data_IF_912081907327
#
_entry.id   IF_912081907327
#
_cell.length_a   1.000
_cell.length_b   1.000
_cell.length_c   1.000
_cell.angle_alpha   90.00
_cell.angle_beta   90.00
_cell.angle_gamma   90.00
#
_symmetry.space_group_name_H-M   'P 1'
#
loop_
_entity.id
_entity.type
_entity.pdbx_description
1 polymer ?
#
# COMPACT_ATOMS: atom_id res chain seq x y z
N UNK A 1 42.16 44.65 -36.56
CA UNK A 1 42.46 45.33 -35.36
C UNK A 1 41.29 45.99 -35.04
N UNK A 2 40.57 45.12 -34.10
CA UNK A 2 39.89 45.23 -33.11
C UNK A 2 39.78 44.72 -31.66
N UNK A 3 39.96 45.75 -30.88
CA UNK A 3 40.23 45.76 -29.51
C UNK A 3 39.03 45.51 -28.81
N UNK A 4 39.39 44.05 -28.55
CA UNK A 4 37.52 44.02 -27.43
C UNK A 4 38.23 44.12 -25.94
N UNK A 5 37.19 45.21 -25.14
CA UNK A 5 37.62 45.52 -23.93
C UNK A 5 36.86 44.73 -22.64
N UNK A 6 38.07 44.33 -22.06
CA UNK A 6 37.65 43.59 -20.75
C UNK A 6 36.71 43.87 -19.48
N UNK A 7 35.25 43.32 -19.53
CA UNK A 7 34.43 44.46 -18.28
C UNK A 7 35.05 43.76 -16.70
N UNK A 8 34.87 45.23 -16.24
CA UNK A 8 35.33 45.49 -14.97
C UNK A 8 34.50 44.87 -13.83
N UNK A 9 34.74 43.86 -12.95
CA UNK A 9 33.90 43.03 -12.17
C UNK A 9 33.73 44.50 -10.71
N UNK A 10 32.78 44.48 -10.35
CA UNK A 10 32.05 45.21 -9.69
C UNK A 10 33.11 45.24 -8.15
N UNK A 11 33.75 46.25 -7.40
CA UNK A 11 34.68 46.12 -6.18
C UNK A 11 33.41 45.35 -4.73
N UNK A 12 33.36 44.67 -4.00
CA UNK A 12 32.82 44.71 -2.98
C UNK A 12 32.36 45.47 -2.14
N UNK A 13 30.94 45.98 -1.70
CA UNK A 13 30.92 47.53 -0.96
C UNK A 13 30.95 46.72 0.63
N UNK A 14 31.43 47.45 1.29
CA UNK A 14 31.66 47.08 3.15
C UNK A 14 30.31 47.04 3.46
N UNK A 15 29.72 46.12 4.19
CA UNK A 15 29.07 46.69 4.88
C UNK A 15 28.83 47.25 6.22
N UNK A 16 28.12 48.46 5.88
CA UNK A 16 27.80 49.38 7.14
C UNK A 16 27.59 49.19 8.34
N UNK A 17 27.77 49.56 9.73
CA UNK A 17 28.18 49.24 10.78
C UNK A 17 26.38 49.41 11.53
N UNK A 18 25.70 48.87 11.04
CA UNK A 18 24.26 49.07 11.51
C UNK A 18 24.37 48.59 12.70
N UNK A 19 23.08 49.60 13.74
CA UNK A 19 23.13 49.88 14.95
C UNK A 19 22.52 48.66 15.57
N UNK A 20 22.98 47.79 16.31
CA UNK A 20 22.37 46.44 17.29
C UNK A 20 20.80 46.34 17.30
N UNK A 21 20.04 45.92 16.82
CA UNK A 21 18.75 45.91 17.57
C UNK A 21 19.12 44.87 18.79
N UNK A 22 18.80 45.58 19.71
CA UNK A 22 17.59 44.63 21.11
C UNK A 22 17.62 43.32 20.79
N UNK A 23 18.46 42.46 21.60
CA UNK A 23 18.09 40.85 20.88
C UNK A 23 16.25 40.73 21.44
N UNK A 24 15.75 39.76 20.30
CA UNK A 24 14.59 39.69 20.89
C UNK A 24 14.45 38.67 22.09
N UNK A 25 13.28 39.04 23.13
CA UNK A 25 13.79 38.15 24.14
C UNK A 25 13.37 36.79 24.15
N UNK A 26 14.26 36.09 25.05
CA UNK A 26 14.27 34.37 24.80
C UNK A 26 12.66 34.27 25.13
N UNK A 27 11.94 32.96 23.98
CA UNK A 27 10.79 32.37 23.77
C UNK A 27 10.55 32.29 25.45
N UNK A 28 9.04 32.19 25.44
CA UNK A 28 8.29 32.01 26.71
C UNK A 28 8.23 30.33 26.62
N UNK A 29 8.93 29.89 28.19
CA UNK A 29 8.77 28.55 27.98
C UNK A 29 7.20 28.22 28.17
N UNK A 30 7.17 27.70 26.89
CA UNK A 30 5.75 26.80 27.12
C UNK A 30 5.68 26.41 28.16
N UNK A 31 4.26 26.55 28.96
CA UNK A 31 3.61 25.29 29.81
C UNK A 31 3.65 24.23 29.38
N UNK A 32 4.11 23.14 30.31
CA UNK A 32 3.72 21.77 30.30
C UNK A 32 2.09 21.74 29.31
N UNK A 33 2.13 21.22 28.44
CA UNK A 33 0.59 20.75 27.66
C UNK A 33 0.02 20.14 28.45
N UNK A 34 -0.83 19.77 29.19
CA UNK A 34 -1.52 19.01 29.89
C UNK A 34 -2.12 17.75 28.69
N UNK A 35 -1.67 16.55 29.47
CA UNK A 35 -0.95 15.25 28.70
C UNK A 35 -3.13 15.33 27.76
N UNK A 36 -2.92 15.28 26.73
CA UNK A 36 -4.37 14.59 25.61
C UNK A 36 -4.84 13.37 26.42
N UNK A 37 -6.36 13.56 26.92
CA UNK A 37 -7.14 12.49 27.21
C UNK A 37 -7.39 11.18 26.69
N UNK A 38 -6.33 10.46 27.28
CA UNK A 38 -6.05 9.36 26.72
C UNK A 38 -7.01 7.83 26.48
N UNK A 39 -8.36 8.01 26.08
CA UNK A 39 -9.00 7.19 26.43
C UNK A 39 -9.83 7.16 25.10
N UNK A 40 -9.58 6.64 23.41
CA UNK A 40 -9.87 6.55 22.48
C UNK A 40 -8.41 5.73 21.72
N UNK A 41 -7.57 5.27 22.33
CA UNK A 41 -6.30 4.49 21.55
C UNK A 41 -6.45 3.03 21.50
N UNK A 42 -7.12 2.21 22.50
CA UNK A 42 -7.32 0.50 22.22
C UNK A 42 -7.59 0.24 21.12
N UNK A 43 -8.88 0.52 20.48
CA UNK A 43 -9.21 -0.24 19.32
C UNK A 43 -8.26 -0.25 17.90
N UNK A 44 -7.98 1.30 17.99
CA UNK A 44 -6.74 1.31 16.74
C UNK A 44 -5.55 -0.04 17.53
N UNK A 45 -5.27 0.14 18.50
CA UNK A 45 -4.14 -0.54 18.53
C UNK A 45 -4.39 -2.23 18.35
N UNK A 46 -5.66 -2.52 18.67
CA UNK A 46 -6.27 -3.95 18.47
C UNK A 46 -5.67 -3.93 16.64
N UNK A 47 -6.26 -3.06 15.69
CA UNK A 47 -6.34 -3.44 14.57
C UNK A 47 -4.54 -3.60 14.01
N UNK A 48 -4.22 -2.74 14.46
CA UNK A 48 -2.76 -2.95 14.29
C UNK A 48 -1.90 -4.08 14.83
N UNK A 49 -2.35 -4.44 16.38
CA UNK A 49 -1.82 -5.87 16.43
C UNK A 49 -2.44 -7.00 15.75
N UNK A 50 -3.68 -6.84 15.12
CA UNK A 50 -4.23 -7.87 14.20
C UNK A 50 -2.99 -7.85 13.14
N UNK A 51 -2.61 -6.81 12.23
CA UNK A 51 -1.87 -6.94 11.10
C UNK A 51 -0.04 -7.34 11.57
N UNK A 52 -0.02 -7.54 13.12
CA UNK A 52 1.32 -8.26 13.64
C UNK A 52 0.77 -9.63 13.60
N UNK A 53 -0.07 -9.94 13.98
CA UNK A 53 0.16 -11.50 13.68
C UNK A 53 0.37 -12.19 13.33
N UNK A 54 0.52 -11.97 11.84
CA UNK A 54 1.16 -13.22 11.31
C UNK A 54 2.69 -13.52 11.58
N UNK A 55 3.56 -12.35 11.65
CA UNK A 55 4.47 -12.16 12.48
C UNK A 55 4.92 -12.90 13.53
N UNK A 56 4.55 -12.11 13.99
CA UNK A 56 4.31 -12.53 15.90
C UNK A 56 4.09 -14.13 16.02
N UNK A 57 3.18 -14.67 15.26
CA UNK A 57 3.01 -16.57 15.03
C UNK A 57 4.24 -16.98 14.41
N UNK A 58 4.80 -16.38 13.63
CA UNK A 58 5.76 -17.23 12.89
C UNK A 58 7.22 -17.19 13.82
N UNK A 59 7.31 -15.94 14.51
CA UNK A 59 8.63 -15.51 15.79
C UNK A 59 7.81 -16.55 16.66
N UNK A 60 6.97 -16.67 17.68
CA UNK A 60 6.72 -17.72 18.25
C UNK A 60 7.19 -19.09 17.81
N UNK A 61 6.41 -19.55 16.69
CA UNK A 61 6.75 -20.85 16.13
C UNK A 61 8.05 -20.39 16.20
N UNK A 62 9.04 -19.96 15.81
CA UNK A 62 10.82 -20.05 15.20
C UNK A 62 11.36 -20.48 16.87
N UNK A 63 10.18 -19.31 17.93
CA UNK A 63 11.15 -20.02 19.20
C UNK A 63 10.66 -21.25 19.68
N UNK A 64 9.62 -21.87 19.27
CA UNK A 64 9.06 -23.41 19.55
C UNK A 64 10.15 -24.19 19.11
N UNK A 65 10.32 -23.91 17.51
CA UNK A 65 11.55 -24.66 16.76
C UNK A 65 12.68 -24.79 17.90
N UNK A 66 13.26 -23.72 18.18
CA UNK A 66 14.30 -23.87 18.93
C UNK A 66 14.40 -24.99 20.34
N UNK A 67 13.52 -25.23 21.08
CA UNK A 67 13.14 -26.00 21.93
C UNK A 67 13.49 -27.43 21.51
N UNK A 68 12.88 -27.84 19.94
CA UNK A 68 13.15 -28.84 20.00
C UNK A 68 14.61 -28.87 18.97
N UNK A 69 15.03 -28.07 18.96
CA UNK A 69 16.73 -28.33 17.91
C UNK A 69 16.13 -28.41 16.69
N UNK A 70 15.10 -28.05 16.03
CA UNK A 70 15.21 -28.11 14.31
C UNK A 70 15.39 -26.43 13.74
N UNK A 71 16.43 -26.23 13.57
CA UNK A 71 17.43 -25.32 13.54
C UNK A 71 16.40 -24.43 11.72
N UNK A 72 16.15 -25.54 11.01
CA UNK A 72 15.61 -25.21 9.59
C UNK A 72 14.22 -24.57 9.70
N UNK A 73 13.52 -24.82 10.38
CA UNK A 73 12.24 -24.53 10.65
C UNK A 73 12.09 -22.88 11.23
N UNK A 74 13.55 -23.06 12.24
CA UNK A 74 13.53 -21.78 13.31
C UNK A 74 14.02 -20.81 12.03
N UNK A 75 14.91 -21.01 10.91
CA UNK A 75 15.54 -20.25 10.26
C UNK A 75 14.56 -19.62 8.70
N UNK A 76 13.61 -20.45 8.93
CA UNK A 76 12.30 -20.39 7.95
C UNK A 76 11.27 -19.09 8.64
N UNK A 77 11.08 -19.85 9.90
CA UNK A 77 10.16 -19.15 10.75
C UNK A 77 10.86 -17.62 10.99
N UNK A 78 12.03 -17.02 10.84
CA UNK A 78 12.87 -16.11 11.14
C UNK A 78 12.53 -15.34 10.19
N UNK A 79 13.09 -15.92 8.88
CA UNK A 79 13.04 -15.29 8.22
C UNK A 79 11.74 -15.04 7.70
N UNK A 80 10.51 -15.88 7.82
CA UNK A 80 9.55 -15.14 7.29
C UNK A 80 8.63 -13.97 8.34
N UNK A 81 9.20 -14.45 9.89
CA UNK A 81 9.04 -13.36 10.68
C UNK A 81 9.55 -11.77 10.65
N UNK A 82 10.82 -11.83 9.66
CA UNK A 82 11.42 -10.69 9.32
C UNK A 82 10.74 -9.95 8.14
N UNK A 83 10.34 -10.40 7.04
CA UNK A 83 9.48 -10.58 6.15
C UNK A 83 8.33 -9.52 6.76
N UNK A 84 7.48 -10.49 7.44
CA UNK A 84 5.97 -9.80 7.54
C UNK A 84 6.18 -8.43 8.86
N UNK A 85 7.44 -8.38 9.34
CA UNK A 85 7.33 -7.20 10.94
C UNK A 85 8.02 -5.70 9.78
N UNK A 86 9.04 -6.31 8.58
CA UNK A 86 9.28 -5.08 7.96
C UNK A 86 8.06 -4.80 6.81
N UNK A 87 7.42 -5.62 6.05
CA UNK A 87 6.34 -5.55 5.33
C UNK A 87 5.22 -4.86 5.59
N UNK A 88 4.94 -4.82 7.21
CA UNK A 88 3.89 -4.29 8.18
C UNK A 88 4.16 -2.52 8.50
N UNK A 89 5.29 -2.58 8.34
CA UNK A 89 5.91 -0.89 8.88
C UNK A 89 5.70 -0.51 7.79
N UNK A 90 5.93 -0.73 6.53
CA UNK A 90 5.74 -0.41 5.40
C UNK A 90 4.04 0.81 5.30
N UNK A 91 4.15 1.80 4.85
CA UNK A 91 3.05 2.72 4.85
C UNK A 91 1.95 1.69 3.65
N UNK A 92 0.92 1.54 3.51
CA UNK A 92 -0.49 1.09 3.01
C UNK A 92 0.28 -0.69 2.89
N UNK A 93 0.92 -1.34 4.05
CA UNK A 93 0.65 -2.96 4.60
C UNK A 93 -0.09 -3.05 4.27
N UNK A 94 -1.22 -2.90 5.29
CA UNK A 94 -2.18 -3.70 5.44
C UNK A 94 -3.42 -3.55 4.17
N UNK A 95 -3.63 -2.50 3.42
CA UNK A 95 -3.91 -2.80 1.55
C UNK A 95 -3.90 -3.49 1.35
N UNK A 96 -2.37 -3.64 0.75
CA UNK A 96 -1.65 -4.89 -0.03
C UNK A 96 -1.77 -6.37 0.83
N UNK A 97 -1.94 -6.19 1.96
CA UNK A 97 -2.69 -7.83 2.31
C UNK A 97 -3.72 -7.70 2.39
N UNK A 98 -4.85 -6.96 2.67
CA UNK A 98 -5.77 -7.41 2.04
C UNK A 98 -6.40 -7.52 0.55
N UNK A 99 -6.28 -6.76 -0.12
CA UNK A 99 -5.92 -6.54 -1.64
C UNK A 99 -5.91 -8.30 -2.33
N UNK A 100 -4.53 -8.63 -1.48
CA UNK A 100 -3.91 -10.16 -2.24
C UNK A 100 -4.97 -11.19 -1.88
N UNK A 101 -5.37 -11.11 -0.45
CA UNK A 101 -6.00 -12.02 0.41
C UNK A 101 -7.90 -12.20 -0.54
N UNK A 102 -7.89 -11.17 -0.96
CA UNK A 102 -9.35 -10.66 -2.01
C UNK A 102 -9.00 -11.26 -3.15
N UNK A 103 -7.95 -11.20 -3.88
CA UNK A 103 -7.92 -10.96 -5.11
C UNK A 103 -7.42 -12.67 -5.65
N UNK A 104 -6.49 -13.48 -4.56
CA UNK A 104 -6.63 -14.49 -4.68
C UNK A 104 -7.66 -15.51 -4.60
N UNK A 105 -8.26 -14.79 -3.29
CA UNK A 105 -9.75 -15.69 -2.91
C UNK A 105 -10.20 -16.02 -4.67
N UNK A 106 -10.62 -14.82 -5.22
CA UNK A 106 -11.80 -14.37 -6.10
C UNK A 106 -10.98 -15.15 -7.45
N UNK A 107 -9.85 -14.80 -7.66
CA UNK A 107 -9.52 -16.49 -8.98
C UNK A 107 -9.49 -17.61 -8.22
N UNK A 108 -9.15 -18.09 -7.30
CA UNK A 108 -9.21 -19.36 -6.89
C UNK A 108 -10.82 -19.72 -7.16
N UNK A 109 -12.34 -18.91 -6.78
CA UNK A 109 -13.24 -19.41 -6.71
C UNK A 109 -13.55 -19.22 -8.60
N UNK A 110 -13.16 -18.40 -9.22
CA UNK A 110 -13.24 -18.70 -10.74
C UNK A 110 -12.42 -19.67 -11.29
N UNK A 111 -11.35 -19.91 -10.81
CA UNK A 111 -10.29 -21.19 -11.32
C UNK A 111 -11.39 -22.34 -11.45
N UNK A 112 -11.92 -23.05 -9.71
CA UNK A 112 -12.54 -24.07 -9.44
C UNK A 112 -13.68 -23.65 -10.70
N UNK A 113 -14.36 -22.92 -11.28
CA UNK A 113 -15.95 -22.57 -11.92
C UNK A 113 -15.17 -23.46 -13.54
N UNK A 114 -13.88 -22.89 -13.96
CA UNK A 114 -13.99 -23.64 -15.27
C UNK A 114 -13.28 -24.96 -15.14
N UNK A 115 -12.94 -25.49 -14.07
CA UNK A 115 -13.14 -26.65 -13.59
C UNK A 115 -14.26 -27.86 -13.74
N UNK A 116 -15.38 -27.08 -13.38
CA UNK A 116 -16.44 -27.49 -13.31
C UNK A 116 -17.40 -27.59 -15.02
N UNK A 117 -17.73 -28.90 -15.49
CA UNK A 117 -18.25 -29.34 -16.86
C UNK A 117 -19.61 -28.52 -16.44
N UNK A 118 -20.43 -28.59 -14.99
CA UNK A 118 -21.57 -27.92 -15.38
C UNK A 118 -21.65 -26.57 -15.87
N UNK A 119 -20.84 -26.04 -15.62
CA UNK A 119 -20.74 -24.88 -16.20
C UNK A 119 -21.08 -24.06 -17.76
N UNK A 120 -20.20 -24.81 -18.55
CA UNK A 120 -20.44 -25.13 -19.63
C UNK A 120 -21.79 -25.30 -20.44
N UNK A 121 -22.89 -25.24 -19.74
CA UNK A 121 -24.47 -25.47 -20.31
C UNK A 121 -25.06 -24.17 -18.89
N UNK A 122 -24.29 -23.21 -18.51
CA UNK A 122 -24.84 -22.18 -18.23
C UNK A 122 -24.82 -20.72 -19.29
N UNK A 123 -26.42 -20.48 -19.47
CA UNK A 123 -26.60 -19.25 -20.34
C UNK A 123 -27.04 -18.16 -19.96
N UNK A 124 -26.31 -17.09 -19.37
CA UNK A 124 -26.38 -15.76 -19.31
C UNK A 124 -28.16 -14.77 -19.70
N UNK A 125 -29.10 -14.56 -18.86
CA UNK A 125 -29.59 -14.08 -19.47
C UNK A 125 -29.95 -13.21 -20.88
N UNK A 126 -30.83 -13.33 -21.84
CA UNK A 126 -30.58 -12.38 -23.23
C UNK A 126 -30.03 -11.07 -23.36
N UNK A 127 -30.54 -10.40 -22.44
CA UNK A 127 -30.00 -9.14 -21.98
C UNK A 127 -28.41 -9.05 -21.92
N UNK A 128 -27.52 -9.71 -21.22
CA UNK A 128 -26.34 -9.76 -21.21
C UNK A 128 -25.31 -9.81 -22.66
N UNK A 129 -24.72 -8.67 -22.11
CA UNK A 129 -23.32 -8.47 -23.71
C UNK A 129 -22.30 -9.22 -23.61
N UNK A 130 -22.18 -10.13 -22.94
CA UNK A 130 -20.85 -11.12 -22.83
C UNK A 130 -21.42 -12.33 -22.32
N UNK A 131 -21.18 -13.86 -22.95
CA UNK A 131 -21.29 -15.18 -22.34
C UNK A 131 -20.54 -15.26 -20.94
N UNK A 132 -20.65 -16.42 -20.27
CA UNK A 132 -20.05 -16.78 -18.98
C UNK A 132 -18.31 -16.49 -18.98
N UNK A 133 -17.53 -17.37 -19.80
CA UNK A 133 -16.62 -17.08 -20.06
C UNK A 133 -15.79 -15.58 -20.16
N UNK A 134 -16.45 -14.83 -20.80
CA UNK A 134 -16.39 -13.53 -21.23
C UNK A 134 -16.10 -12.63 -20.08
N UNK A 135 -17.21 -12.94 -19.05
CA UNK A 135 -17.55 -12.66 -17.24
C UNK A 135 -16.05 -12.55 -16.61
N UNK A 136 -15.84 -13.85 -16.52
CA UNK A 136 -14.99 -14.45 -15.90
C UNK A 136 -13.69 -14.11 -15.89
N UNK A 137 -13.27 -14.17 -17.72
CA UNK A 137 -12.24 -13.35 -18.19
C UNK A 137 -11.84 -12.37 -17.43
N UNK A 138 -13.21 -11.53 -17.40
CA UNK A 138 -12.84 -9.76 -17.35
C UNK A 138 -12.76 -9.63 -15.97
N UNK A 139 -13.23 -10.73 -15.33
CA UNK A 139 -13.39 -10.75 -13.43
C UNK A 139 -11.99 -10.92 -13.16
N UNK A 140 -10.93 -12.10 -13.70
CA UNK A 140 -10.00 -12.49 -13.37
C UNK A 140 -8.99 -11.58 -13.74
N UNK A 141 -8.75 -10.88 -15.08
CA UNK A 141 -8.17 -9.56 -15.70
C UNK A 141 -8.30 -8.32 -14.48
N UNK A 142 -9.51 -8.02 -13.89
CA UNK A 142 -9.49 -7.05 -12.29
C UNK A 142 -8.63 -7.82 -10.93
N UNK A 143 -9.05 -9.21 -11.04
CA UNK A 143 -8.19 -9.48 -9.96
C UNK A 143 -6.87 -9.61 -10.10
N UNK A 144 -6.16 -9.70 -11.47
CA UNK A 144 -4.99 -9.60 -11.33
C UNK A 144 -4.45 -8.08 -11.80
N UNK A 145 -5.16 -7.36 -12.25
CA UNK A 145 -4.95 -6.20 -12.24
C UNK A 145 -4.51 -5.52 -10.17
N UNK A 146 -5.45 -5.58 -9.80
CA UNK A 146 -5.54 -5.42 -8.37
C UNK A 146 -4.47 -5.90 -7.33
N UNK A 147 -3.81 -7.17 -7.81
CA UNK A 147 -2.43 -7.53 -7.64
C UNK A 147 -0.85 -6.64 -7.61
N UNK A 148 -1.35 -6.66 -8.69
CA UNK A 148 -0.34 -5.40 -9.66
C UNK A 148 -0.54 -4.77 -9.14
N UNK A 149 -1.50 -3.40 -8.93
CA UNK A 149 -1.26 -2.24 -8.06
C UNK A 149 -1.29 -2.03 -6.59
N UNK A 150 -1.80 -3.08 -6.22
CA UNK A 150 -1.48 -2.86 -4.77
C UNK A 150 0.36 -2.67 -4.46
N UNK A 151 1.55 -3.24 -4.99
CA UNK A 151 2.76 -3.06 -4.72
C UNK A 151 3.27 -1.94 -5.19
N UNK A 152 2.40 -1.65 -6.93
CA UNK A 152 2.93 -0.54 -7.03
C UNK A 152 2.46 0.64 -6.47
N UNK A 153 1.16 1.24 -6.04
CA UNK A 153 0.94 1.94 -4.94
C UNK A 153 1.39 2.23 -4.13
N UNK A 154 1.68 1.09 -2.93
CA UNK A 154 2.75 0.91 -1.75
C UNK A 154 4.13 1.50 -2.43
N UNK A 155 4.63 1.27 -3.46
CA UNK A 155 6.39 1.88 -3.96
C UNK A 155 5.98 3.14 -4.19
N UNK A 156 5.21 3.96 -4.87
CA UNK A 156 5.09 5.04 -5.58
C UNK A 156 4.83 5.99 -4.33
N UNK A 157 4.16 5.67 -3.25
CA UNK A 157 3.70 6.11 -1.59
C UNK A 157 5.02 6.24 -1.02
N UNK A 158 5.83 5.07 -1.08
CA UNK A 158 7.24 5.17 -0.17
C UNK A 158 8.10 5.80 -0.48
N UNK A 159 7.94 5.72 -2.05
CA UNK A 159 9.07 6.71 -2.85
C UNK A 159 8.82 8.46 -2.80
N UNK A 160 7.90 8.60 -2.87
CA UNK A 160 7.18 10.09 -2.54
C UNK A 160 7.68 10.26 -0.62
N UNK A 161 7.70 9.62 0.02
CA UNK A 161 8.06 9.93 1.68
C UNK A 161 9.66 9.86 1.76
N UNK A 162 10.20 8.64 0.94
CA UNK A 162 11.66 9.29 0.36
C UNK A 162 12.16 10.25 0.71
N UNK A 163 11.68 10.67 -1.09
CA UNK A 163 12.07 11.84 -1.62
C UNK A 163 11.76 13.36 -0.79
N UNK A 164 10.49 13.38 -0.27
CA UNK A 164 9.98 14.33 0.85
C UNK A 164 10.85 14.49 2.07
N UNK A 165 11.37 13.55 3.06
CA UNK A 165 12.45 13.15 3.82
C UNK A 165 13.80 13.45 3.43
N UNK A 166 14.50 13.55 2.02
CA UNK A 166 15.44 13.87 1.98
C UNK A 166 15.88 15.07 2.22
N UNK A 167 14.65 15.78 1.59
CA UNK A 167 14.74 17.22 1.05
C UNK A 167 14.83 18.17 2.59
N UNK A 168 14.23 17.55 3.50
CA UNK A 168 14.35 18.12 4.84
C UNK A 168 15.77 18.01 5.83
N UNK A 169 16.58 16.56 5.06
CA UNK A 169 17.81 16.52 5.99
C UNK A 169 18.60 17.68 6.16
N UNK A 170 18.78 18.16 6.81
CA UNK A 170 20.07 19.11 7.15
C UNK A 170 20.54 18.25 8.66
N UNK A 171 21.63 18.58 9.02
CA UNK A 171 22.92 17.55 8.03
C UNK A 171 22.63 16.08 8.45
N UNK A 172 23.32 15.29 8.95
CA UNK A 172 23.59 13.86 9.06
C UNK A 172 23.40 13.15 10.21
N UNK A 173 22.19 13.01 10.90
CA UNK A 173 21.40 12.13 11.86
C UNK A 173 21.35 10.74 10.89
N UNK A 174 21.48 10.02 11.66
CA UNK A 174 21.70 8.43 11.44
C UNK A 174 20.17 7.89 11.68
N UNK A 175 19.11 8.39 11.97
CA UNK A 175 17.59 8.03 12.17
C UNK A 175 16.74 9.19 12.14
N UNK A 176 15.96 9.24 11.41
CA UNK A 176 15.09 10.17 10.67
C UNK A 176 13.52 9.50 11.49
N UNK A 177 12.92 10.17 12.43
CA UNK A 177 11.54 9.84 12.51
C UNK A 177 10.90 10.70 11.62
N UNK A 178 10.07 9.93 10.68
CA UNK A 178 9.24 10.85 9.86
C UNK A 178 7.77 11.18 10.55
N UNK A 179 7.00 12.22 10.42
CA UNK A 179 5.87 12.53 11.12
C UNK A 179 4.86 11.73 10.54
N UNK A 180 3.92 11.48 11.32
CA UNK A 180 2.78 10.73 10.48
C UNK A 180 1.70 11.92 9.10
N UNK A 181 1.56 13.14 9.53
CA UNK A 181 1.44 14.38 8.49
C UNK A 181 1.91 14.45 7.53
N UNK A 182 3.62 13.98 7.39
CA UNK A 182 4.57 13.87 6.21
C UNK A 182 4.07 12.40 5.50
N UNK A 183 3.54 11.35 5.89
CA UNK A 183 3.34 10.11 5.30
C UNK A 183 1.89 10.58 4.93
N UNK A 184 0.77 11.12 5.43
CA UNK A 184 -0.43 11.23 4.91
C UNK A 184 -0.27 12.32 4.14
N UNK A 185 0.38 13.77 3.88
CA UNK A 185 1.04 14.30 2.80
C UNK A 185 1.38 13.67 1.45
N UNK A 186 2.36 12.57 1.41
CA UNK A 186 2.81 11.87 0.51
C UNK A 186 2.25 10.78 -0.15
N UNK A 187 0.93 10.45 0.84
CA UNK A 187 -0.25 9.37 -0.15
C UNK A 187 -0.86 10.24 -0.72
N UNK A 188 -1.26 11.35 0.09
CA UNK A 188 -2.30 12.81 -0.70
C UNK A 188 -1.65 13.10 -2.03
N UNK A 189 -0.47 13.11 -1.95
CA UNK A 189 -0.03 13.85 -3.57
C UNK A 189 0.55 12.61 -4.40
N UNK A 190 0.46 11.59 -3.70
CA UNK A 190 0.52 10.26 -4.67
C UNK A 190 -0.88 9.85 -5.60
N UNK A 191 -1.82 9.93 -4.72
CA UNK A 191 -3.04 10.27 -4.82
C UNK A 191 -4.02 11.06 -6.43
N UNK A 192 -3.08 12.10 -6.12
CA UNK A 192 -4.26 13.37 -6.29
C UNK A 192 -3.54 13.23 -7.61
N UNK A 193 -1.82 12.87 -7.70
CA UNK A 193 -0.92 13.50 -9.07
C UNK A 193 -0.69 12.23 -9.71
N UNK A 194 -0.60 11.33 -9.28
CA UNK A 194 0.14 9.73 -10.19
C UNK A 194 -0.96 9.37 -11.25
N UNK A 195 -0.62 9.80 -12.22
CA UNK A 195 -1.38 9.14 -13.35
C UNK A 195 -1.82 7.50 -13.72
N UNK A 196 -1.08 6.64 -12.93
CA UNK A 196 -1.33 5.60 -12.68
C UNK A 196 -2.26 5.18 -11.74
N UNK A 197 -2.23 5.90 -10.56
CA UNK A 197 -3.15 5.81 -9.94
C UNK A 197 -4.69 6.29 -10.14
N UNK A 198 -4.89 7.24 -11.01
CA UNK A 198 -5.90 8.05 -11.58
C UNK A 198 -6.58 6.79 -12.33
N UNK A 199 -5.55 6.27 -13.26
CA UNK A 199 -6.41 5.11 -14.45
C UNK A 199 -6.94 3.93 -13.49
N UNK A 200 -6.65 3.48 -12.34
CA UNK A 200 -6.90 2.58 -11.84
C UNK A 200 -8.08 2.64 -10.83
N UNK A 201 -8.44 4.54 -10.25
CA UNK A 201 -9.97 4.37 -10.13
C UNK A 201 -10.69 4.05 -11.15
N UNK A 202 -10.65 4.44 -12.03
CA UNK A 202 -11.46 4.37 -13.29
C UNK A 202 -11.52 2.59 -13.76
N UNK A 203 -10.73 2.18 -13.62
CA UNK A 203 -10.98 0.46 -13.85
C UNK A 203 -11.84 0.03 -12.54
N UNK A 204 -11.60 0.82 -11.43
CA UNK A 204 -12.23 -0.30 -9.66
C UNK A 204 -13.97 0.07 -9.99
N UNK A 205 -13.53 1.22 -11.28
CA UNK A 205 -15.37 1.83 -11.27
C UNK A 205 -16.03 0.92 -12.09
N UNK A 206 -14.87 0.61 -13.28
CA UNK A 206 -15.29 -0.49 -14.04
C UNK A 206 -15.75 -2.10 -13.75
N UNK A 207 -14.67 -2.36 -12.56
CA UNK A 207 -14.75 -3.79 -11.97
C UNK A 207 -15.89 -3.86 -10.86
N UNK A 208 -16.45 -2.52 -10.72
CA UNK A 208 -17.20 -2.33 -9.43
C UNK A 208 -19.06 -2.61 -10.94
N UNK A 209 -19.03 -2.13 -11.34
CA UNK A 209 -19.78 -2.05 -12.27
C UNK A 209 -20.19 -3.35 -12.84
N UNK A 210 -18.77 -4.43 -13.70
CA UNK A 210 -18.61 -5.65 -14.13
C UNK A 210 -19.03 -6.79 -13.14
N UNK A 211 -18.73 -6.64 -11.51
CA UNK A 211 -19.27 -7.04 -11.19
C UNK A 211 -20.86 -7.23 -10.08
N UNK A 212 -21.22 -5.96 -10.59
CA UNK A 212 -22.72 -6.07 -10.24
C UNK A 212 -23.53 -6.21 -11.37
N UNK A 213 -23.44 -6.45 -12.53
CA UNK A 213 -23.92 -7.03 -13.70
C UNK A 213 -24.25 -8.57 -13.60
N UNK A 214 -22.29 -9.37 -13.74
CA UNK A 214 -22.31 -9.93 -13.36
C UNK A 214 -23.54 -11.17 -11.74
N UNK A 215 -23.44 -10.07 -11.16
CA UNK A 215 -24.04 -11.00 -9.66
C UNK A 215 -25.16 -10.74 -10.57
N UNK A 216 -25.80 -9.63 -10.76
CA UNK A 216 -27.20 -10.15 -11.52
C UNK A 216 -27.84 -10.74 -12.66
N UNK A 217 -26.54 -11.09 -13.94
CA UNK A 217 -26.91 -12.14 -15.12
C UNK A 217 -26.75 -14.15 -14.21
N UNK A 218 -25.90 -13.67 -12.89
CA UNK A 218 -26.03 -15.03 -12.41
C UNK A 218 -27.11 -15.69 -11.42
N UNK A 219 -27.96 -14.57 -10.88
CA UNK A 219 -28.96 -14.75 -10.14
C UNK A 219 -30.76 -14.71 -10.82
N UNK A 220 -30.06 -14.46 -12.13
CA UNK A 220 -31.38 -14.06 -13.00
C UNK A 220 -31.08 -15.27 -13.87
N UNK A 221 -30.43 -16.05 -14.21
CA UNK A 221 -30.04 -17.52 -14.68
C UNK A 221 -30.68 -19.00 -13.74
N UNK A 222 -30.65 -19.91 -14.46
CA UNK A 222 -30.90 -20.82 -13.54
C UNK A 222 -29.70 -21.17 -12.80
N UNK A 223 -30.16 -21.35 -11.27
CA UNK A 223 -28.95 -21.10 -10.08
C UNK A 223 -28.30 -22.72 -10.34
N UNK A 224 -29.33 -23.49 -10.88
CA UNK A 224 -28.33 -25.17 -10.90
C UNK A 224 -27.49 -25.24 -11.61
N UNK A 225 -27.95 -24.39 -13.26
CA UNK A 225 -26.76 -24.44 -13.71
C UNK A 225 -25.80 -23.44 -14.05
N UNK A 226 -26.01 -22.25 -13.32
CA UNK A 226 -24.81 -21.38 -13.17
C UNK A 226 -24.68 -20.82 -11.84
N UNK A 227 -24.93 -21.53 -11.01
CA UNK A 227 -24.33 -21.32 -9.40
C UNK A 227 -23.99 -22.55 -9.06
N UNK A 228 -23.63 -23.89 -9.18
CA UNK A 228 -24.23 -25.16 -8.60
C UNK A 228 -23.68 -24.86 -7.33
N UNK A 229 -22.04 -24.56 -7.28
CA UNK A 229 -21.32 -24.70 -6.00
C UNK A 229 -21.34 -23.23 -5.15
N UNK A 230 -22.39 -21.94 -5.90
CA UNK A 230 -22.23 -20.73 -5.37
C UNK A 230 -20.84 -19.97 -6.22
N UNK A 231 -19.68 -20.92 -6.60
CA UNK A 231 -18.68 -20.15 -6.97
C UNK A 231 -18.61 -18.43 -8.01
N UNK A 232 -19.13 -18.40 -8.74
CA UNK A 232 -19.36 -17.59 -9.49
C UNK A 232 -20.28 -15.93 -8.80
N UNK A 233 -21.35 -16.59 -7.62
CA UNK A 233 -22.07 -15.78 -6.70
C UNK A 233 -20.97 -14.70 -5.71
N UNK A 234 -19.83 -15.98 -5.27
CA UNK A 234 -18.86 -15.65 -4.29
C UNK A 234 -18.11 -14.32 -5.14
N UNK A 235 -17.77 -14.87 -6.50
CA UNK A 235 -16.30 -14.15 -7.08
C UNK A 235 -17.00 -12.57 -7.20
N UNK A 236 -18.37 -12.51 -7.84
CA UNK A 236 -18.93 -11.08 -7.94
C UNK A 236 -19.05 -10.82 -6.60
N UNK A 237 -19.33 -11.16 -5.83
CA UNK A 237 -19.69 -10.78 -4.78
C UNK A 237 -18.09 -10.33 -3.43
N UNK A 238 -17.28 -10.72 -3.93
CA UNK A 238 -16.18 -10.24 -3.35
C UNK A 238 -15.25 -8.88 -4.51
N UNK A 239 -15.38 -9.11 -5.86
CA UNK A 239 -14.96 -7.72 -6.53
C UNK A 239 -15.99 -6.73 -6.06
N UNK A 240 -16.99 -6.84 -5.83
CA UNK A 240 -17.68 -5.72 -5.17
C UNK A 240 -17.61 -5.02 -4.07
N UNK A 241 -17.39 -5.70 -3.25
CA UNK A 241 -17.04 -5.72 -1.79
C UNK A 241 -15.34 -5.39 -1.74
N UNK A 242 -14.64 -5.54 -2.66
CA UNK A 242 -13.11 -4.84 -2.45
C UNK A 242 -13.11 -3.53 -3.22
N UNK A 243 -14.20 -2.94 -4.12
CA UNK A 243 -14.36 -1.91 -4.49
C UNK A 243 -14.84 -1.17 -3.29
N UNK A 244 -15.65 -1.68 -2.44
CA UNK A 244 -16.40 -0.64 -1.26
C UNK A 244 -14.87 -0.67 0.19
N UNK A 245 -14.11 -1.39 -0.37
CA UNK A 245 -12.94 -1.81 1.23
C UNK A 245 -12.12 -0.90 0.79
N UNK A 246 -11.58 -0.61 -0.86
CA UNK A 246 -10.90 0.25 -1.49
C UNK A 246 -11.34 1.68 -1.11
N UNK A 247 -12.66 2.01 -1.23
CA UNK A 247 -13.29 3.28 -0.77
C UNK A 247 -13.23 3.71 0.24
N UNK A 248 -13.54 2.47 1.58
CA UNK A 248 -13.27 3.04 3.07
C UNK A 248 -11.99 3.41 3.59
N UNK A 249 -10.98 2.04 2.44
CA UNK A 249 -9.58 2.53 2.93
C UNK A 249 -9.23 4.16 2.58
N UNK A 250 -9.44 4.45 1.52
CA UNK A 250 -9.12 5.51 0.94
C UNK A 250 -9.68 6.85 2.06
N UNK A 251 -10.89 6.39 2.60
CA UNK A 251 -11.76 7.63 3.34
C UNK A 251 -11.27 7.72 4.50
N UNK A 252 -10.54 6.73 5.00
CA UNK A 252 -10.07 6.18 6.27
C UNK A 252 -8.77 6.81 6.21
N UNK A 253 -7.72 7.04 4.89
CA UNK A 253 -6.47 7.67 4.79
C UNK A 253 -6.88 9.13 4.78
N UNK A 254 -7.99 9.53 3.91
CA UNK A 254 -7.96 11.09 3.94
C UNK A 254 -8.44 11.84 4.79
N UNK A 255 -9.53 11.04 5.47
CA UNK A 255 -10.06 11.92 6.55
C UNK A 255 -9.51 11.44 8.23
N UNK A 256 -8.94 10.31 8.49
CA UNK A 256 -8.44 10.14 9.82
C UNK A 256 -6.56 10.26 10.08
N UNK A 257 -6.22 11.04 10.66
CA UNK A 257 -5.05 11.12 11.28
C UNK A 257 -4.50 10.14 12.36
N UNK A 258 -5.15 8.88 12.41
CA UNK A 258 -5.38 7.85 13.23
C UNK A 258 -4.54 6.37 12.71
N UNK A 259 -4.79 6.39 11.26
CA UNK A 259 -4.27 5.51 10.04
C UNK A 259 -2.68 5.63 9.54
N UNK A 260 -2.39 6.65 10.03
CA UNK A 260 -0.98 6.86 9.51
C UNK A 260 -0.07 6.25 10.85
N UNK A 261 0.92 5.62 10.85
CA UNK A 261 1.89 5.09 12.10
C UNK A 261 3.13 6.07 11.50
N UNK A 262 3.67 6.55 12.54
CA UNK A 262 5.35 7.42 12.61
C UNK A 262 6.26 6.26 12.49
N UNK A 263 6.80 6.49 11.02
CA UNK A 263 8.13 5.59 10.90
C UNK A 263 9.32 5.99 10.80
N UNK A 264 10.69 5.17 11.53
CA UNK A 264 11.51 5.41 11.64
C UNK A 264 12.12 5.26 10.04
N UNK A 265 13.04 5.98 9.51
CA UNK A 265 14.01 5.73 7.99
C UNK A 265 15.43 5.90 8.13
N UNK A 266 15.53 4.55 8.48
CA UNK A 266 17.01 4.90 8.79
C UNK A 266 18.10 4.81 7.09
N UNK A 267 19.04 5.73 7.67
CA UNK A 267 19.55 6.18 6.43
C UNK A 267 20.89 4.74 6.38
N UNK A 268 20.62 4.18 4.97
CA UNK A 268 21.47 2.49 5.03
C UNK A 268 20.77 2.33 4.60
N UNK A 269 19.13 1.65 5.05
CA UNK A 269 18.56 0.35 4.76
C UNK A 269 17.85 0.47 3.61
N UNK A 270 18.02 1.63 2.90
CA UNK A 270 16.76 0.96 1.35
C UNK A 270 17.57 1.19 -0.02
N UNK A 271 18.82 -0.02 0.65
CA UNK A 271 19.08 -0.80 -0.79
C UNK A 271 18.03 -0.69 -1.60
N UNK A 272 17.77 -0.22 -2.90
CA UNK A 272 17.10 -0.66 -3.73
C UNK A 272 16.61 -1.76 -4.05
N UNK A 273 15.71 -2.47 -3.98
CA UNK A 273 15.19 -3.55 -4.70
C UNK A 273 15.32 -4.76 -5.84
N UNK A 274 16.74 -3.29 -6.56
CA UNK A 274 17.20 -3.83 -7.99
C UNK A 274 18.10 -5.01 -8.02
N UNK A 275 18.21 -5.69 -6.98
CA UNK A 275 19.25 -6.57 -7.14
C UNK A 275 19.28 -7.86 -6.95
N UNK A 276 17.96 -8.35 -6.63
CA UNK A 276 17.82 -10.06 -6.08
C UNK A 276 17.49 -10.32 -8.13
N UNK A 277 17.05 -9.85 -8.49
CA UNK A 277 16.49 -10.27 -10.20
C UNK A 277 18.22 -10.94 -10.63
N UNK A 278 19.27 -9.78 -10.47
CA UNK A 278 20.34 -10.13 -11.65
C UNK A 278 21.41 -11.29 -11.04
N UNK A 279 20.64 -11.84 -9.52
CA UNK A 279 21.92 -12.76 -8.67
C UNK A 279 20.85 -14.19 -9.13
N UNK A 280 19.83 -14.18 -9.59
CA UNK A 280 19.48 -15.68 -10.26
C UNK A 280 19.60 -15.85 -11.41
N UNK A 281 20.06 -14.98 -12.00
CA UNK A 281 20.73 -15.84 -13.21
C UNK A 281 22.17 -15.82 -12.99
N UNK A 282 22.58 -15.62 -12.81
CA UNK A 282 24.83 -16.00 -12.79
C UNK A 282 24.83 -17.13 -11.47
N UNK A 283 24.37 -18.13 -11.87
CA UNK A 283 24.56 -19.50 -12.09
C UNK A 283 24.27 -20.60 -13.19
N UNK A 284 25.58 -20.96 -13.65
CA UNK A 284 25.42 -22.01 -14.84
C UNK A 284 25.28 -23.32 -14.36
#
# INVERSE_FOLDING_TARGET
>A
ASSAETPLLPQPEHPASGSRKPLPSPPHRSEPLAPPPFRMIYIFSGVSQCCSLPGMACQACGDLCKQINCTACQDCCKALSRGCSGFVQKPLSSFVVITYVMSIAELVYLATTFSNEVLTHCEFPKDAFVDVDGWVGGQMAFAVLNLLFAPYWQYKVSQQIYDDSIEKLIPPETELEVQKEDVQQSFRHVFMHDLGVCVYIFALAASFVWSSKGWTWVTTSDAKTCNPDGGLSFSANIGWAFSFVFVFYLFAWYCCSCCAKATTIRKGGYEPMEQEEEEATRDP
#
